data_IF_533841854603
#
_entry.id   IF_533841854603
#
_cell.length_a   1.000
_cell.length_b   1.000
_cell.length_c   1.000
_cell.angle_alpha   90.00
_cell.angle_beta   90.00
_cell.angle_gamma   90.00
#
_symmetry.space_group_name_H-M   'P 1'
#
loop_
_entity.id
_entity.type
_entity.pdbx_description
1 polymer ?
#
# COMPACT_ATOMS: atom_id res chain seq x y z
N UNK A 1 4.61 -20.61 20.10
CA UNK A 1 3.84 -19.73 20.46
C UNK A 1 1.90 -19.97 20.07
N UNK A 2 1.01 -19.85 20.50
CA UNK A 2 0.14 -20.15 19.98
C UNK A 2 -0.82 -18.69 19.69
N UNK A 3 -1.47 -18.50 18.73
CA UNK A 3 -1.82 -17.11 18.06
C UNK A 3 -3.22 -16.87 19.29
N UNK A 4 -3.08 -15.52 19.45
CA UNK A 4 -4.27 -14.88 20.21
C UNK A 4 -5.41 -15.11 19.99
N UNK A 5 -5.91 -15.39 18.65
CA UNK A 5 -7.12 -14.91 18.22
C UNK A 5 -6.95 -16.85 17.05
N UNK A 6 -6.85 -17.98 17.17
CA UNK A 6 -6.51 -18.73 16.11
C UNK A 6 -7.20 -18.86 15.09
N UNK A 7 -8.77 -18.46 15.48
CA UNK A 7 -9.79 -18.44 14.06
C UNK A 7 -10.44 -17.56 13.55
N UNK A 8 -9.59 -16.60 13.88
CA UNK A 8 -9.97 -14.81 13.52
C UNK A 8 -9.45 -14.72 11.90
N UNK A 9 -10.73 -14.79 11.22
CA UNK A 9 -10.69 -14.46 9.60
C UNK A 9 -10.65 -12.96 9.35
N UNK A 10 -11.37 -12.32 9.99
CA UNK A 10 -11.34 -10.85 9.28
C UNK A 10 -11.65 -10.05 10.71
N UNK A 11 -10.76 -8.88 10.52
CA UNK A 11 -10.24 -7.73 11.90
C UNK A 11 -10.78 -6.48 11.36
N UNK A 12 -11.75 -5.89 11.71
CA UNK A 12 -12.03 -4.14 11.59
C UNK A 12 -11.72 -3.50 12.95
N UNK A 13 -10.87 -2.68 12.91
CA UNK A 13 -10.71 -1.95 14.02
C UNK A 13 -10.52 -0.41 13.19
N UNK A 14 -11.56 0.48 14.00
CA UNK A 14 -11.68 2.20 14.28
C UNK A 14 -10.85 2.70 15.45
N UNK A 15 -10.02 3.71 14.73
CA UNK A 15 -9.76 4.64 16.20
C UNK A 15 -8.88 3.65 16.57
N UNK A 16 -8.19 3.02 15.73
CA UNK A 16 -7.02 2.04 16.47
C UNK A 16 -5.69 3.02 16.72
N UNK A 17 -5.09 2.79 17.90
CA UNK A 17 -4.28 3.47 18.90
C UNK A 17 -2.97 2.50 19.04
N UNK A 18 -3.05 1.31 18.42
CA UNK A 18 -1.44 0.33 18.66
C UNK A 18 -0.81 1.39 17.43
N UNK A 19 0.10 0.91 17.71
CA UNK A 19 1.73 1.57 16.83
C UNK A 19 2.50 0.08 15.99
N UNK A 20 1.87 -1.25 16.15
CA UNK A 20 2.24 -2.21 15.84
C UNK A 20 0.95 -2.97 15.71
N UNK A 21 0.92 -4.35 15.06
CA UNK A 21 0.14 -5.18 15.16
C UNK A 21 0.07 -6.56 15.62
N UNK A 22 1.33 -6.58 16.42
CA UNK A 22 1.57 -7.76 17.23
C UNK A 22 0.17 -8.37 17.77
N UNK A 23 -1.25 -8.05 18.39
CA UNK A 23 -2.09 -8.48 18.87
C UNK A 23 -2.77 -9.70 17.97
N UNK A 24 -2.57 -9.31 16.81
CA UNK A 24 -2.81 -10.50 15.96
C UNK A 24 -1.75 -11.47 15.35
N UNK A 25 -0.73 -10.98 15.71
CA UNK A 25 0.28 -12.58 15.95
C UNK A 25 -0.13 -13.64 15.78
N UNK A 26 0.45 -14.68 14.93
CA UNK A 26 0.13 -16.03 14.14
C UNK A 26 -1.44 -16.55 14.17
N UNK A 27 -2.10 -14.98 13.46
CA UNK A 27 -3.36 -15.38 13.55
C UNK A 27 -3.69 -15.93 11.92
N UNK A 28 -3.09 -17.34 11.61
CA UNK A 28 -3.15 -18.13 10.50
C UNK A 28 -4.26 -18.03 9.62
N UNK A 29 -5.53 -17.99 10.29
CA UNK A 29 -6.75 -18.01 9.56
C UNK A 29 -7.16 -16.09 8.92
N UNK A 30 -6.33 -15.52 9.46
CA UNK A 30 -6.69 -14.11 9.22
C UNK A 30 -6.47 -13.70 7.76
N UNK A 31 -8.01 -13.25 6.92
CA UNK A 31 -7.71 -13.05 5.60
C UNK A 31 -8.33 -11.65 5.20
N UNK A 32 -8.50 -11.00 6.34
CA UNK A 32 -9.02 -9.17 5.97
C UNK A 32 -8.46 -8.79 7.03
N UNK A 33 -7.67 -7.54 7.13
CA UNK A 33 -7.24 -6.84 7.82
C UNK A 33 -8.16 -5.15 7.09
N UNK A 34 -8.37 -4.94 8.19
CA UNK A 34 -9.39 -3.17 8.17
C UNK A 34 -8.92 -2.46 9.22
N UNK A 35 -8.39 -1.68 9.19
CA UNK A 35 -7.56 -0.58 10.66
C UNK A 35 -8.13 0.84 9.94
N UNK A 36 -8.72 1.43 10.47
CA UNK A 36 -8.52 2.95 11.04
C UNK A 36 -8.21 3.34 12.05
N UNK A 37 -6.73 4.21 11.54
CA UNK A 37 -6.31 4.71 12.64
C UNK A 37 -6.79 6.26 13.03
N UNK A 38 -6.38 6.97 13.90
CA UNK A 38 -6.28 8.52 14.60
C UNK A 38 -5.12 9.38 13.93
N UNK A 39 -4.95 9.78 12.66
CA UNK A 39 -3.62 9.93 12.01
C UNK A 39 -2.32 9.74 12.52
N UNK A 40 -1.61 8.66 13.68
CA UNK A 40 -0.77 8.16 13.64
C UNK A 40 0.19 7.66 12.63
N UNK A 41 1.44 7.36 12.84
CA UNK A 41 2.20 6.62 12.06
C UNK A 41 2.89 5.32 12.92
N UNK A 42 3.17 4.11 12.69
CA UNK A 42 3.55 2.92 12.95
C UNK A 42 3.99 2.22 12.28
N UNK A 43 3.91 0.99 12.31
CA UNK A 43 4.48 -0.12 11.56
C UNK A 43 3.40 -1.55 11.89
N UNK A 44 3.36 -2.13 10.59
CA UNK A 44 2.49 -3.16 10.40
C UNK A 44 3.24 -4.33 10.95
N UNK A 45 4.08 -4.62 11.75
CA UNK A 45 5.03 -5.74 12.34
C UNK A 45 3.71 -6.29 12.79
N UNK A 46 4.32 -7.64 13.06
CA UNK A 46 3.18 -8.11 13.81
C UNK A 46 2.59 -9.45 12.86
N UNK A 47 2.26 -8.95 11.78
CA UNK A 47 1.07 -9.40 10.50
C UNK A 47 1.69 -10.65 9.34
N UNK A 48 3.27 -10.92 9.71
CA UNK A 48 4.21 -11.30 8.73
C UNK A 48 3.97 -12.73 8.59
N UNK A 49 3.44 -13.45 10.09
CA UNK A 49 2.87 -14.64 9.54
C UNK A 49 1.44 -15.08 9.47
N UNK A 50 0.53 -14.22 9.55
CA UNK A 50 -0.60 -14.10 8.93
C UNK A 50 -0.90 -14.65 7.50
N UNK A 51 -0.35 -15.92 7.06
CA UNK A 51 -0.49 -16.24 5.87
C UNK A 51 -1.71 -16.48 4.81
N UNK A 52 -2.72 -15.87 5.26
CA UNK A 52 -3.83 -15.60 4.90
C UNK A 52 -4.09 -14.98 4.13
N UNK A 53 -3.86 -13.53 4.62
CA UNK A 53 -4.08 -11.96 4.90
C UNK A 53 -4.24 -11.76 2.81
N UNK A 54 -5.62 -12.27 2.79
CA UNK A 54 -5.94 -11.65 1.22
C UNK A 54 -5.57 -9.94 0.99
N UNK A 55 -6.52 -9.11 1.84
CA UNK A 55 -6.76 -8.23 1.75
C UNK A 55 -6.44 -7.21 2.97
N UNK A 56 -5.51 -6.07 2.75
CA UNK A 56 -5.04 -5.58 3.83
C UNK A 56 -5.74 -3.36 3.68
N UNK A 57 -6.34 -3.03 4.59
CA UNK A 57 -6.70 -1.91 4.08
C UNK A 57 -6.18 -0.74 5.68
N UNK A 58 -5.88 -0.15 5.56
CA UNK A 58 -5.19 0.83 6.29
C UNK A 58 -5.82 2.25 6.06
N UNK A 59 -6.29 2.84 6.97
CA UNK A 59 -6.73 4.35 6.49
C UNK A 59 -6.41 5.04 8.00
N UNK A 60 -6.07 6.18 7.62
CA UNK A 60 -6.02 7.41 8.67
C UNK A 60 -4.62 6.59 9.80
N UNK A 61 -3.90 5.95 9.22
CA UNK A 61 -2.51 5.68 9.91
C UNK A 61 -1.29 5.20 8.85
N UNK A 62 -0.19 6.04 9.11
CA UNK A 62 0.97 6.26 8.65
C UNK A 62 2.09 4.75 8.54
N UNK A 63 2.87 4.71 7.38
CA UNK A 63 3.75 3.15 8.18
C UNK A 63 5.04 3.49 8.14
N UNK A 64 6.09 3.14 8.61
CA UNK A 64 7.38 3.54 8.48
C UNK A 64 7.84 2.84 7.46
N UNK A 65 7.32 1.53 7.02
CA UNK A 65 8.03 0.77 6.06
C UNK A 65 6.76 -0.18 5.75
N UNK A 66 6.92 -0.84 4.42
CA UNK A 66 5.96 -1.78 4.11
C UNK A 66 6.91 -3.38 4.65
N UNK A 67 7.72 -3.06 4.64
CA UNK A 67 8.43 -4.69 4.73
C UNK A 67 7.54 -5.79 5.54
N UNK A 68 6.80 -5.48 6.83
CA UNK A 68 6.11 -6.39 7.29
C UNK A 68 4.76 -7.20 6.57
N UNK A 69 5.08 -6.80 5.39
CA UNK A 69 3.65 -7.09 3.77
C UNK A 69 4.51 -8.67 3.20
N UNK A 70 5.68 -7.99 2.93
CA UNK A 70 7.00 -9.02 2.40
C UNK A 70 6.36 -10.43 2.31
N UNK A 71 6.40 -11.15 3.16
CA UNK A 71 5.97 -12.51 3.71
C UNK A 71 4.34 -12.86 3.44
N UNK A 72 3.46 -12.19 2.62
CA UNK A 72 2.10 -12.22 2.98
C UNK A 72 1.93 -12.55 1.21
N UNK A 73 2.38 -13.86 0.83
CA UNK A 73 1.90 -15.17 -0.45
C UNK A 73 0.55 -14.79 -1.19
N UNK A 74 -0.55 -14.36 -0.04
CA UNK A 74 -1.60 -14.42 -0.83
C UNK A 74 -2.51 -13.27 -0.66
N UNK A 75 -1.57 -12.04 -0.59
CA UNK A 75 -2.00 -10.64 -1.00
C UNK A 75 -2.63 -9.94 -2.04
N UNK A 76 -3.71 -9.90 -2.02
CA UNK A 76 -4.60 -9.80 -3.01
C UNK A 76 -4.89 -8.16 -3.42
N UNK A 77 -4.86 -7.20 -2.46
CA UNK A 77 -5.43 -6.26 -2.55
C UNK A 77 -4.68 -5.62 -1.26
N UNK A 78 -4.08 -4.11 -1.36
CA UNK A 78 -3.36 -3.41 -0.12
C UNK A 78 -3.68 -1.99 -0.69
N UNK A 79 -4.38 -1.28 1.15
CA UNK A 79 -4.37 -0.11 0.57
C UNK A 79 -4.30 0.63 2.33
N UNK A 80 -3.22 1.37 1.45
CA UNK A 80 -2.40 2.37 2.57
C UNK A 80 -2.66 3.57 2.12
N UNK A 81 -4.04 4.35 3.03
CA UNK A 81 -4.21 5.49 2.47
C UNK A 81 -4.03 6.66 4.01
N UNK A 82 -3.11 6.69 3.98
CA UNK A 82 -3.13 8.07 4.79
C UNK A 82 -3.15 9.52 4.07
N UNK A 83 -3.99 10.44 4.58
CA UNK A 83 -4.19 11.49 4.11
C UNK A 83 -4.03 12.80 5.13
N UNK A 84 -3.44 14.30 4.23
CA UNK A 84 -3.40 15.22 5.28
C UNK A 84 -5.06 15.16 6.05
N UNK A 85 -4.94 15.53 7.02
CA UNK A 85 -3.68 15.54 8.56
C UNK A 85 -2.68 14.51 8.94
N UNK A 86 -2.77 13.70 8.39
CA UNK A 86 -2.70 12.10 8.73
C UNK A 86 -0.91 12.34 8.05
N UNK A 87 0.30 11.91 9.18
CA UNK A 87 1.74 12.00 8.22
C UNK A 87 1.63 10.99 6.91
N UNK A 88 2.51 11.23 6.01
CA UNK A 88 2.54 10.96 5.27
C UNK A 88 3.31 9.16 5.63
N UNK A 89 2.87 7.93 4.72
CA UNK A 89 4.08 6.83 4.51
C UNK A 89 5.12 7.38 4.64
N UNK A 90 6.53 6.49 4.97
CA UNK A 90 7.78 6.79 4.94
C UNK A 90 8.59 6.57 3.62
N UNK A 91 8.45 4.98 3.67
CA UNK A 91 8.36 4.24 2.25
C UNK A 91 7.96 3.10 2.16
N UNK A 92 7.46 2.97 0.59
CA UNK A 92 6.49 1.85 0.12
C UNK A 92 7.53 1.66 -0.80
N UNK A 93 7.89 0.14 -0.51
CA UNK A 93 8.49 -0.76 -1.76
C UNK A 93 7.58 -1.84 -2.39
N UNK A 94 7.73 -1.75 -3.78
CA UNK A 94 6.45 -2.68 -4.50
C UNK A 94 6.73 -4.36 -3.89
N UNK A 95 8.26 -4.32 -3.95
CA UNK A 95 9.15 -5.66 -3.93
C UNK A 95 8.03 -5.71 -2.25
N UNK A 96 7.93 -5.25 -1.43
CA UNK A 96 7.42 -5.82 -0.19
C UNK A 96 5.81 -6.35 -0.37
N UNK A 97 5.09 -5.48 -1.89
CA UNK A 97 3.43 -6.33 -2.23
C UNK A 97 3.57 -6.98 -2.90
N UNK A 98 4.62 -7.75 -3.49
CA UNK A 98 4.82 -8.80 -4.87
C UNK A 98 4.48 -9.81 -4.44
N UNK A 99 3.24 -10.22 -4.17
CA UNK A 99 2.84 -11.47 -3.95
C UNK A 99 2.38 -11.81 -5.15
N UNK A 100 2.36 -12.97 -5.98
CA UNK A 100 2.17 -13.91 -7.15
C UNK A 100 0.49 -13.81 -6.99
N UNK A 101 -0.58 -13.46 -6.35
CA UNK A 101 -1.80 -12.84 -6.91
C UNK A 101 -2.64 -11.51 -6.26
N UNK A 102 -1.04 -10.28 -6.28
CA UNK A 102 -1.64 -9.18 -6.35
C UNK A 102 -2.73 -8.77 -7.29
N UNK A 103 -3.60 -7.86 -7.29
CA UNK A 103 -4.72 -7.58 -8.48
C UNK A 103 -4.73 -6.00 -7.97
N UNK A 104 -4.58 -5.47 -7.17
CA UNK A 104 -5.22 -3.97 -6.52
C UNK A 104 -4.24 -3.24 -5.48
N UNK A 105 -3.36 -2.26 -6.14
CA UNK A 105 -2.45 -1.79 -5.09
C UNK A 105 -2.79 -0.08 -5.16
N UNK A 106 -3.06 0.38 -4.11
CA UNK A 106 -3.46 1.88 -3.93
C UNK A 106 -2.56 2.60 -2.50
N UNK A 107 -1.85 3.43 -2.90
CA UNK A 107 -0.95 3.84 -2.09
C UNK A 107 -1.29 5.91 -2.30
N UNK A 108 -1.73 6.37 -0.96
CA UNK A 108 -1.59 7.75 -0.56
C UNK A 108 -0.57 8.11 0.19
N UNK A 109 -0.26 9.13 -0.26
CA UNK A 109 0.64 10.19 0.41
C UNK A 109 1.77 9.38 1.20
N UNK A 110 2.76 9.00 0.27
CA UNK A 110 3.78 7.95 0.53
C UNK A 110 4.96 8.95 0.25
N UNK A 111 6.22 9.39 1.14
CA UNK A 111 6.93 10.27 0.94
C UNK A 111 7.61 9.45 -0.50
N UNK A 112 8.26 8.36 -0.42
CA UNK A 112 9.31 7.38 -1.55
C UNK A 112 8.33 6.32 -1.50
N UNK A 113 8.22 5.72 -3.04
CA UNK A 113 7.96 4.57 -3.27
C UNK A 113 9.25 3.94 -3.97
N UNK A 114 9.63 2.95 -4.37
CA UNK A 114 10.64 2.24 -4.41
C UNK A 114 10.21 0.86 -5.50
N UNK A 115 11.04 0.35 -6.06
CA UNK A 115 10.76 -0.92 -6.89
C UNK A 115 9.85 -0.77 -8.08
N UNK A 116 9.69 -0.02 -8.73
CA UNK A 116 8.27 -0.11 -10.06
C UNK A 116 8.60 -1.25 -10.88
N UNK A 117 9.82 -2.04 -10.88
CA UNK A 117 10.15 -2.47 -12.38
C UNK A 117 9.46 -3.99 -11.72
N UNK A 118 9.48 -4.57 -10.48
CA UNK A 118 8.72 -5.86 -9.92
C UNK A 118 7.35 -5.30 -10.60
N UNK A 119 6.67 -4.73 -10.94
CA UNK A 119 5.21 -4.63 -11.07
C UNK A 119 4.62 -5.44 -12.53
N UNK A 120 5.93 -5.38 -13.44
CA UNK A 120 5.76 -5.56 -15.04
C UNK A 120 5.66 -7.82 -14.57
N UNK A 121 6.14 -8.44 -13.69
CA UNK A 121 6.64 -9.52 -13.09
C UNK A 121 5.07 -9.67 -12.60
N UNK A 122 3.98 -8.97 -12.14
CA UNK A 122 2.75 -9.41 -11.34
C UNK A 122 1.53 -9.82 -12.83
N UNK A 123 1.48 -10.98 -12.69
CA UNK A 123 0.67 -11.86 -13.65
C UNK A 123 -0.84 -11.40 -13.59
N UNK A 124 -1.15 -11.18 -12.32
CA UNK A 124 -2.30 -10.51 -11.99
C UNK A 124 -2.64 -9.04 -11.40
N UNK A 125 -1.80 -8.59 -11.55
CA UNK A 125 -2.30 -6.98 -11.33
C UNK A 125 -2.96 -6.27 -12.32
N UNK A 126 -4.23 -5.56 -12.15
CA UNK A 126 -5.48 -5.12 -12.67
C UNK A 126 -4.95 -3.23 -12.34
N UNK A 127 -4.63 -2.96 -10.67
CA UNK A 127 -4.87 -1.26 -10.62
C UNK A 127 -4.00 -0.71 -9.67
N UNK A 128 -3.19 -0.02 -10.08
CA UNK A 128 -2.23 1.11 -9.38
C UNK A 128 -3.02 2.33 -9.43
N UNK A 129 -3.38 2.66 -7.94
CA UNK A 129 -3.41 3.85 -7.76
C UNK A 129 -2.63 4.55 -6.85
N UNK A 130 -1.92 6.12 -6.76
CA UNK A 130 -0.98 6.78 -6.39
C UNK A 130 -1.37 7.67 -6.13
N UNK A 131 -1.43 8.55 -5.24
CA UNK A 131 -2.24 9.59 -4.45
C UNK A 131 -1.18 10.54 -4.05
N UNK A 132 -0.97 11.64 -4.27
CA UNK A 132 -0.02 12.36 -3.57
C UNK A 132 1.20 11.87 -3.33
N UNK A 133 1.65 10.73 -4.15
CA UNK A 133 3.19 10.33 -3.98
C UNK A 133 3.86 10.78 -4.56
N UNK A 134 5.17 11.40 -5.00
CA UNK A 134 6.23 11.69 -5.56
C UNK A 134 6.87 10.67 -6.71
N UNK A 135 6.96 10.95 -8.08
CA UNK A 135 6.74 10.31 -8.69
C UNK A 135 8.66 11.18 -9.61
N UNK A 136 9.25 10.38 -9.88
CA UNK A 136 10.59 10.59 -10.81
C UNK A 136 10.14 10.24 -12.27
N UNK A 137 10.71 10.57 -13.53
CA UNK A 137 10.69 10.19 -14.21
C UNK A 137 10.76 8.94 -14.69
N UNK A 138 12.07 8.14 -13.89
CA UNK A 138 11.92 6.93 -14.31
C UNK A 138 11.21 5.88 -13.75
N UNK A 139 10.29 6.65 -12.39
CA UNK A 139 8.93 5.87 -12.15
C UNK A 139 7.81 5.82 -12.88
N UNK A 140 7.66 7.00 -13.36
CA UNK A 140 6.60 7.32 -14.76
C UNK A 140 6.92 6.37 -15.83
N UNK A 141 8.09 6.36 -16.05
CA UNK A 141 8.93 5.28 -17.41
C UNK A 141 8.68 3.84 -16.97
N UNK A 142 8.57 3.59 -15.85
CA UNK A 142 7.78 1.99 -15.70
C UNK A 142 6.37 1.60 -15.25
N UNK A 143 6.04 2.70 -14.87
CA UNK A 143 4.57 2.80 -14.80
C UNK A 143 3.72 2.78 -16.50
N UNK A 144 4.21 3.44 -17.51
CA UNK A 144 4.11 3.53 -18.73
C UNK A 144 4.81 1.95 -19.23
N UNK A 145 5.21 1.47 -19.06
CA UNK A 145 6.24 0.26 -19.18
C UNK A 145 5.12 -0.99 -18.44
N UNK A 146 4.38 -0.64 -18.01
CA UNK A 146 3.35 -2.02 -17.59
C UNK A 146 2.20 -2.60 -18.85
N UNK A 147 1.78 -3.62 -18.41
CA UNK A 147 0.46 -3.95 -19.86
C UNK A 147 -0.47 -3.44 -19.65
N UNK A 148 -0.92 -2.74 -20.75
CA UNK A 148 -2.10 -2.30 -21.35
C UNK A 148 -3.43 -2.39 -20.20
N UNK A 149 -3.86 -4.22 -19.87
CA UNK A 149 -4.18 -4.72 -18.91
C UNK A 149 -4.94 -3.55 -17.21
N UNK A 150 -3.54 -3.26 -17.24
CA UNK A 150 -3.49 -2.35 -15.61
C UNK A 150 -3.59 -0.89 -15.63
N UNK A 151 -4.26 -0.82 -15.07
CA UNK A 151 -5.45 0.52 -14.74
C UNK A 151 -4.27 1.38 -14.09
N UNK A 152 -3.92 2.92 -14.51
CA UNK A 152 -2.91 3.52 -13.70
C UNK A 152 -3.48 4.78 -13.07
N UNK A 153 -3.82 4.94 -12.16
CA UNK A 153 -4.41 6.55 -11.83
C UNK A 153 -3.50 7.18 -10.85
N UNK A 154 -2.39 8.04 -11.07
CA UNK A 154 -1.97 9.29 -10.60
C UNK A 154 -2.39 10.12 -10.13
N UNK A 155 -2.43 10.29 -8.56
CA UNK A 155 -3.31 11.60 -8.04
C UNK A 155 -2.37 12.53 -7.47
N UNK A 156 -1.63 13.29 -8.13
CA UNK A 156 -0.70 14.08 -6.93
C UNK A 156 -0.80 15.60 -7.20
N UNK A 157 -0.45 16.51 -6.32
CA UNK A 157 -0.63 18.11 -6.36
C UNK A 157 0.71 18.46 -7.32
N UNK A 158 1.10 19.23 -8.14
CA UNK A 158 1.83 19.60 -8.97
C UNK A 158 3.29 19.60 -8.08
N UNK A 159 4.08 18.92 -9.32
CA UNK A 159 5.60 18.94 -9.31
C UNK A 159 5.69 20.25 -9.05
N UNK A 160 7.34 20.64 -7.78
CA UNK A 160 7.78 21.76 -7.05
C UNK A 160 8.38 22.14 -8.36
N UNK A 161 8.64 21.66 -9.58
CA UNK A 161 9.83 22.22 -10.86
C UNK A 161 8.00 22.64 -11.15
N UNK A 162 7.00 22.45 -11.59
CA UNK A 162 5.76 22.78 -12.31
C UNK A 162 5.27 23.81 -11.77
N UNK A 163 5.58 24.62 -10.72
CA UNK A 163 5.22 25.65 -10.26
C UNK A 163 5.51 27.14 -10.94
N UNK A 164 6.29 26.81 -11.75
CA UNK A 164 6.03 27.99 -12.84
C UNK A 164 5.29 28.17 -13.80
N UNK A 165 3.64 28.21 -13.86
CA UNK A 165 3.08 28.58 -14.75
C UNK A 165 1.98 27.15 -14.89
N UNK A 166 0.62 27.42 -14.47
CA UNK A 166 -0.20 26.39 -15.19
C UNK A 166 -0.82 25.11 -14.86
N UNK A 167 -2.17 25.27 -14.19
CA UNK A 167 -2.91 24.46 -13.71
C UNK A 167 -2.44 22.62 -14.28
N UNK A 168 -1.86 22.06 -13.69
CA UNK A 168 -1.33 20.31 -14.34
C UNK A 168 -2.39 19.45 -13.49
N UNK A 169 -3.59 19.10 -13.67
CA UNK A 169 -3.97 17.78 -13.36
C UNK A 169 -3.57 17.01 -14.76
N UNK A 170 -2.85 16.16 -14.17
CA UNK A 170 -1.84 14.57 -14.66
C UNK A 170 -3.15 13.76 -14.58
N UNK A 171 -4.11 13.98 -15.58
CA UNK A 171 -5.11 12.90 -15.40
C UNK A 171 -4.44 11.63 -16.13
N UNK A 172 -4.75 10.61 -15.71
CA UNK A 172 -4.36 9.42 -16.32
C UNK A 172 -3.13 8.77 -17.33
N UNK A 173 -2.30 8.05 -16.82
CA UNK A 173 -1.44 7.61 -17.69
C UNK A 173 -1.99 6.14 -18.29
N UNK A 174 -1.99 6.46 -19.93
CA UNK A 174 -2.53 5.50 -20.52
C UNK A 174 -1.56 4.79 -20.46
N UNK A 175 -1.51 3.16 -20.21
CA UNK A 175 -0.79 1.88 -20.35
C UNK A 175 -1.44 1.60 -21.59
#
# INVERSE_FOLDING_TARGET
MTARFPRLERIRVGGWRGVDLAMIRDAASLSSVYLEGRRQKGTLAGIERCSAIERLVSIDYAVSDSSPLRPLGRLREVKLLAMPPTEPHEVVRFSDLAAPVMERIWIANALRIEDFAVLKELPRLREIRLINCPLRENDLRELRALPSRVKIDVVGPPHPERVRGGEGRVNSIAG
#
